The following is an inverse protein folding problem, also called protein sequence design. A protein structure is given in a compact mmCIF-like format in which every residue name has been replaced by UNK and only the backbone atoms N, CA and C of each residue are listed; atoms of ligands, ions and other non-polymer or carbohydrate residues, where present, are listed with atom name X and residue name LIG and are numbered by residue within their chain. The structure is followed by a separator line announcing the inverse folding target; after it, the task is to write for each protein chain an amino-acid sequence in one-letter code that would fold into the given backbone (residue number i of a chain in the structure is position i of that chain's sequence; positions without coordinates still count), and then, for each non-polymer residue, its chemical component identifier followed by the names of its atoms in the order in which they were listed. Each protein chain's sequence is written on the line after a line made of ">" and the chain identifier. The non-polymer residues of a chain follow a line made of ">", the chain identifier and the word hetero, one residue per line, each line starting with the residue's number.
data_IF_033445240450
#
_entry.id   IF_033445240450
#
_cell.length_a   1.000
_cell.length_b   1.000
_cell.length_c   1.000
_cell.angle_alpha   90.00
_cell.angle_beta   90.00
_cell.angle_gamma   90.00
#
_symmetry.space_group_name_H-M   'P 1'
#
loop_
_entity.id
_entity.type
_entity.pdbx_description
1 polymer ?
#
# COMPACT_ATOMS: atom_id res chain seq x y z
N UNK A 1 6.99 -30.50 38.94
CA UNK A 1 6.49 -29.03 38.53
C UNK A 1 6.06 -29.70 37.06
N UNK A 2 4.74 -29.15 36.77
CA UNK A 2 4.09 -29.56 35.64
C UNK A 2 4.48 -28.43 34.31
N UNK A 3 4.80 -29.28 33.44
CA UNK A 3 5.08 -28.46 32.00
C UNK A 3 4.29 -27.87 31.17
N UNK A 4 3.91 -27.36 31.72
CA UNK A 4 2.67 -26.30 31.50
C UNK A 4 2.74 -25.40 29.74
N UNK A 5 2.59 -25.54 28.71
CA UNK A 5 3.09 -24.83 27.97
C UNK A 5 2.23 -23.64 28.12
N UNK A 6 2.96 -22.24 27.51
CA UNK A 6 2.75 -20.93 28.33
C UNK A 6 0.81 -20.19 28.01
N UNK A 7 0.85 -20.72 26.63
CA UNK A 7 -0.58 -20.94 26.36
C UNK A 7 -1.89 -21.66 26.90
N UNK A 8 -1.75 -22.55 27.87
CA UNK A 8 -2.31 -23.27 29.03
C UNK A 8 -2.44 -22.46 30.40
N UNK A 9 -1.92 -21.49 30.45
CA UNK A 9 -2.41 -20.77 31.15
C UNK A 9 -3.46 -19.70 31.03
N UNK A 10 -3.43 -18.72 30.22
CA UNK A 10 -4.23 -17.50 29.80
C UNK A 10 -5.62 -18.29 28.70
N UNK A 11 -6.80 -17.72 29.11
CA UNK A 11 -7.97 -18.22 28.56
C UNK A 11 -8.14 -18.96 27.65
N UNK A 12 -8.64 -19.69 27.19
CA UNK A 12 -8.75 -20.75 25.82
C UNK A 12 -8.91 -19.92 24.27
N UNK A 13 -10.28 -19.09 24.99
CA UNK A 13 -10.54 -18.00 23.68
C UNK A 13 -9.23 -17.27 23.49
N UNK A 14 -8.19 -16.89 23.96
CA UNK A 14 -7.14 -15.52 23.65
C UNK A 14 -6.19 -16.57 22.69
N UNK A 15 -5.70 -17.71 23.19
CA UNK A 15 -4.86 -18.70 22.20
C UNK A 15 -5.80 -19.09 20.95
N UNK A 16 -6.63 -19.31 21.32
CA UNK A 16 -7.82 -19.43 20.07
C UNK A 16 -7.79 -18.24 18.87
N UNK A 17 -8.17 -17.34 19.22
CA UNK A 17 -7.74 -16.09 18.71
C UNK A 17 -6.62 -15.45 18.22
N UNK A 18 -5.41 -15.47 18.74
CA UNK A 18 -3.84 -15.74 18.22
C UNK A 18 -3.39 -16.73 17.25
N UNK A 19 -4.17 -17.82 17.17
CA UNK A 19 -4.23 -18.95 16.31
C UNK A 19 -4.58 -18.50 15.16
N UNK A 20 -5.72 -18.25 15.16
CA UNK A 20 -6.70 -17.46 13.76
C UNK A 20 -6.03 -16.08 13.15
N UNK A 21 -5.24 -15.49 14.21
CA UNK A 21 -5.20 -14.30 13.44
C UNK A 21 -3.82 -14.49 12.55
N UNK A 22 -2.96 -15.34 12.93
CA UNK A 22 -1.34 -15.93 12.39
C UNK A 22 -1.83 -16.97 11.34
N UNK A 23 -3.15 -17.55 11.47
CA UNK A 23 -3.26 -18.32 10.12
C UNK A 23 -4.00 -17.46 9.08
N UNK A 24 -4.54 -16.53 9.38
CA UNK A 24 -5.24 -15.23 8.85
C UNK A 24 -4.22 -14.93 7.76
N UNK A 25 -2.72 -14.27 8.68
CA UNK A 25 -1.55 -13.95 8.30
C UNK A 25 -0.70 -14.35 7.38
N UNK A 26 -0.97 -15.61 7.31
CA UNK A 26 -0.38 -16.78 6.41
C UNK A 26 -0.93 -16.80 5.28
N UNK A 27 -1.96 -16.56 5.54
CA UNK A 27 -2.93 -16.14 3.82
C UNK A 27 -2.70 -14.80 3.12
N UNK A 28 -2.68 -13.70 4.30
CA UNK A 28 -2.84 -12.84 3.11
C UNK A 28 -0.98 -12.17 2.96
N UNK A 29 -0.04 -13.04 3.57
CA UNK A 29 1.15 -13.25 3.05
C UNK A 29 1.29 -13.99 1.67
N UNK A 30 0.77 -14.68 1.97
CA UNK A 30 0.57 -16.02 0.04
C UNK A 30 0.03 -14.69 -0.53
N UNK A 31 -1.03 -14.25 -0.16
CA UNK A 31 -1.29 -13.19 -1.61
C UNK A 31 -0.67 -12.06 -1.88
N UNK A 32 0.16 -11.31 -0.99
CA UNK A 32 1.09 -10.47 -0.79
C UNK A 32 1.89 -10.82 -1.98
N UNK A 33 2.67 -12.27 -2.08
CA UNK A 33 3.88 -12.67 -2.88
C UNK A 33 3.03 -13.29 -4.01
N UNK A 34 1.80 -13.55 -4.16
CA UNK A 34 0.93 -13.65 -5.98
C UNK A 34 1.32 -12.48 -6.20
N UNK A 35 0.86 -11.44 -5.83
CA UNK A 35 0.64 -9.99 -5.85
C UNK A 35 1.60 -8.93 -6.57
N UNK A 36 2.94 -10.12 -5.84
CA UNK A 36 4.56 -9.04 -6.24
C UNK A 36 4.93 -9.49 -7.34
N UNK A 37 4.79 -11.10 -7.38
CA UNK A 37 4.92 -12.16 -8.60
C UNK A 37 4.32 -11.14 -9.77
N UNK A 38 3.36 -11.25 -9.59
CA UNK A 38 2.47 -10.75 -10.71
C UNK A 38 3.24 -8.94 -10.96
N UNK A 39 3.30 -8.55 -10.38
CA UNK A 39 3.72 -6.67 -10.90
C UNK A 39 5.23 -6.93 -11.34
N UNK A 40 5.76 -7.76 -10.86
CA UNK A 40 7.31 -7.86 -11.61
C UNK A 40 7.28 -8.65 -12.76
N UNK A 41 6.26 -9.60 -12.80
CA UNK A 41 5.63 -10.17 -14.13
C UNK A 41 5.05 -8.94 -15.44
N UNK A 42 4.53 -8.11 -15.09
CA UNK A 42 3.64 -6.93 -15.17
C UNK A 42 4.57 -5.81 -15.88
N UNK A 43 5.53 -5.58 -15.04
CA UNK A 43 6.42 -4.46 -14.91
C UNK A 43 7.47 -4.85 -15.98
N UNK A 44 7.92 -6.05 -15.65
CA UNK A 44 9.14 -6.39 -16.50
C UNK A 44 8.74 -6.49 -17.80
N UNK A 45 7.30 -6.65 -18.36
CA UNK A 45 7.06 -6.84 -19.64
C UNK A 45 6.45 -5.54 -20.21
N UNK A 46 5.76 -4.52 -19.25
CA UNK A 46 5.80 -3.38 -19.64
C UNK A 46 7.23 -2.32 -20.52
N UNK A 47 7.32 -2.84 -21.29
CA UNK A 47 8.20 -1.96 -22.50
C UNK A 47 8.14 -0.77 -22.90
N UNK A 48 7.08 0.05 -23.13
CA UNK A 48 6.73 1.27 -23.84
C UNK A 48 6.51 2.44 -22.99
N UNK A 49 5.78 2.59 -22.11
CA UNK A 49 5.21 3.67 -21.50
C UNK A 49 5.37 4.17 -20.32
N UNK A 50 6.51 3.31 -19.26
CA UNK A 50 7.02 3.82 -17.94
C UNK A 50 8.15 4.06 -17.87
N UNK A 51 8.89 5.32 -17.25
CA UNK A 51 10.18 5.88 -16.98
C UNK A 51 10.84 4.60 -16.60
N UNK A 52 12.04 4.41 -16.84
CA UNK A 52 12.98 3.74 -16.16
C UNK A 52 13.35 4.18 -14.78
N UNK A 53 13.09 5.30 -14.35
CA UNK A 53 13.00 5.73 -12.78
C UNK A 53 12.19 5.09 -11.78
N UNK A 54 10.88 5.08 -12.61
CA UNK A 54 9.49 5.21 -11.80
C UNK A 54 9.50 3.22 -11.87
N UNK A 55 9.87 2.97 -13.10
CA UNK A 55 10.14 1.61 -12.85
C UNK A 55 10.96 0.86 -11.85
N UNK A 56 12.18 1.58 -11.61
CA UNK A 56 12.97 1.12 -10.80
C UNK A 56 13.21 1.31 -9.22
N UNK A 57 11.62 2.29 -8.86
CA UNK A 57 11.35 2.74 -7.82
C UNK A 57 10.22 1.62 -7.40
N UNK A 58 9.05 1.27 -8.01
CA UNK A 58 8.32 -0.02 -7.90
C UNK A 58 8.97 -0.70 -7.85
N UNK A 59 9.92 -1.74 -8.40
CA UNK A 59 10.64 -2.23 -7.82
C UNK A 59 11.32 -2.44 -6.79
N UNK A 60 11.96 -2.08 -6.23
CA UNK A 60 12.67 -1.55 -5.18
C UNK A 60 11.62 -1.76 -4.16
N UNK A 61 10.73 -0.93 -4.09
CA UNK A 61 9.09 -1.04 -3.14
C UNK A 61 8.55 -2.17 -2.92
N UNK A 62 8.27 -2.95 -4.09
CA UNK A 62 7.78 -4.08 -4.14
C UNK A 62 8.60 -4.79 -3.45
N UNK A 63 10.26 -5.20 -3.44
CA UNK A 63 11.11 -6.14 -3.16
C UNK A 63 11.15 -5.48 -1.24
N UNK A 64 11.58 -3.93 -1.05
CA UNK A 64 11.04 -3.54 0.22
C UNK A 64 10.25 -4.44 1.16
N UNK A 65 8.63 -4.44 0.23
CA UNK A 65 7.71 -4.84 1.33
C UNK A 65 7.82 -6.47 1.35
N UNK A 66 7.69 -6.82 0.45
CA UNK A 66 8.03 -7.98 0.47
C UNK A 66 8.69 -8.80 1.73
N UNK A 67 9.98 -7.97 2.18
CA UNK A 67 10.85 -8.47 2.97
C UNK A 67 10.25 -8.35 4.38
N UNK A 68 9.93 -6.75 4.51
CA UNK A 68 9.05 -6.56 5.53
C UNK A 68 8.14 -7.23 6.03
N UNK A 69 7.30 -8.24 4.97
CA UNK A 69 6.51 -8.90 5.50
C UNK A 69 6.81 -10.05 5.67
N UNK A 70 7.86 -10.57 5.13
CA UNK A 70 8.00 -11.86 5.23
C UNK A 70 8.82 -11.92 6.50
N UNK A 71 9.41 -10.78 6.95
CA UNK A 71 10.14 -11.01 8.84
C UNK A 71 8.62 -10.80 9.57
N UNK A 72 8.40 -10.28 9.25
CA UNK A 72 7.04 -10.43 9.69
C UNK A 72 6.07 -11.39 10.31
N UNK A 73 5.90 -11.71 8.77
CA UNK A 73 5.49 -13.52 8.77
C UNK A 73 6.19 -14.42 9.61
N UNK A 74 7.61 -14.58 9.44
CA UNK A 74 8.45 -15.43 10.03
C UNK A 74 8.54 -14.86 11.89
N UNK A 75 8.18 -14.16 12.24
CA UNK A 75 8.08 -13.27 13.23
C UNK A 75 6.69 -14.01 14.07
N UNK A 76 5.55 -13.60 13.10
CA UNK A 76 4.31 -14.18 13.93
C UNK A 76 4.58 -15.57 14.37
N UNK A 77 4.81 -16.59 12.84
CA UNK A 77 4.87 -18.17 13.33
C UNK A 77 5.48 -18.47 14.16
N UNK A 78 6.92 -17.81 14.12
CA UNK A 78 8.17 -18.09 15.49
C UNK A 78 7.21 -18.11 17.33
N UNK A 79 6.28 -16.83 16.87
CA UNK A 79 5.54 -16.36 18.29
C UNK A 79 4.84 -17.70 18.57
N UNK A 80 3.79 -18.29 17.35
CA UNK A 80 3.21 -19.14 17.94
C UNK A 80 3.58 -20.80 18.01
N UNK A 81 4.29 -20.82 17.22
CA UNK A 81 5.14 -21.93 17.55
C UNK A 81 5.80 -22.35 18.91
N UNK A 82 6.53 -21.60 19.46
CA UNK A 82 7.51 -21.06 20.51
C UNK A 82 6.73 -21.38 21.68
N UNK A 83 5.62 -20.43 21.71
CA UNK A 83 4.86 -20.52 22.40
C UNK A 83 3.89 -21.55 23.15
N UNK A 84 3.65 -22.61 22.12
CA UNK A 84 2.71 -23.48 22.06
C UNK A 84 3.63 -24.56 22.29
N UNK A 85 5.01 -25.09 22.24
CA UNK A 85 5.78 -25.92 22.41
C UNK A 85 6.73 -26.10 23.51
N UNK A 86 7.26 -24.39 23.90
CA UNK A 86 8.42 -24.65 25.23
C UNK A 86 7.33 -24.19 26.16
N UNK A 87 7.85 -24.60 27.24
CA UNK A 87 7.54 -24.14 28.96
C UNK A 87 8.20 -22.81 29.01
N UNK A 88 7.56 -21.75 29.62
CA UNK A 88 8.26 -20.92 29.81
C UNK A 88 9.79 -20.63 30.25
N UNK A 89 9.96 -21.31 31.10
CA UNK A 89 11.00 -21.88 31.87
C UNK A 89 12.26 -22.55 31.41
N UNK A 90 11.95 -22.99 30.57
CA UNK A 90 13.17 -23.82 29.18
C UNK A 90 13.08 -23.06 27.99
N UNK A 91 12.48 -22.06 28.02
CA UNK A 91 12.40 -20.53 27.24
C UNK A 91 13.58 -19.54 27.64
N UNK A 92 12.98 -19.11 28.63
CA UNK A 92 14.06 -18.06 29.86
C UNK A 92 15.70 -18.68 28.99
N UNK A 93 15.87 -20.15 29.81
CA UNK A 93 16.95 -20.71 29.81
C UNK A 93 17.69 -20.91 28.49
N UNK A 94 16.89 -20.60 27.31
CA UNK A 94 17.78 -20.83 26.13
C UNK A 94 17.97 -19.01 25.34
N UNK A 95 16.92 -18.46 25.33
CA UNK A 95 16.70 -17.26 24.63
C UNK A 95 16.93 -15.60 25.92
N UNK A 96 16.80 -15.90 27.23
CA UNK A 96 16.80 -14.94 27.88
C UNK A 96 15.44 -14.40 28.24
N UNK A 97 15.33 -13.22 29.61
CA UNK A 97 13.64 -12.88 29.92
C UNK A 97 13.44 -12.29 28.64
N UNK A 98 14.23 -11.03 28.22
CA UNK A 98 14.02 -10.20 27.28
C UNK A 98 12.80 -10.57 25.73
N UNK A 99 13.61 -12.04 25.34
CA UNK A 99 13.25 -12.40 24.10
C UNK A 99 12.14 -13.34 24.32
N UNK A 100 11.83 -14.09 25.84
CA UNK A 100 10.52 -14.85 26.16
C UNK A 100 9.77 -13.88 26.43
N UNK A 101 9.78 -12.31 26.98
CA UNK A 101 8.46 -12.14 26.90
C UNK A 101 7.74 -11.40 25.53
N UNK A 102 8.88 -11.36 24.42
CA UNK A 102 8.45 -11.09 23.50
C UNK A 102 7.95 -11.77 22.49
N UNK A 103 8.41 -12.96 22.29
CA UNK A 103 8.19 -14.48 21.79
C UNK A 103 6.71 -15.04 22.10
N UNK A 104 6.41 -14.67 23.43
CA UNK A 104 5.29 -15.32 24.04
C UNK A 104 3.80 -14.30 24.03
N UNK A 105 4.25 -13.51 23.42
CA UNK A 105 2.95 -12.34 23.26
C UNK A 105 2.39 -12.38 22.06
N UNK A 106 1.37 -11.97 21.57
CA UNK A 106 0.54 -11.94 20.25
C UNK A 106 0.86 -10.55 19.98
N UNK A 107 1.38 -9.99 20.59
CA UNK A 107 2.19 -9.01 19.72
C UNK A 107 3.11 -8.10 20.78
N UNK A 108 3.95 -7.63 19.77
CA UNK A 108 5.34 -7.33 20.80
C UNK A 108 5.57 -6.00 20.16
N UNK A 109 7.26 -5.62 21.09
CA UNK A 109 7.64 -4.65 20.52
C UNK A 109 8.15 -4.88 19.45
N UNK A 110 9.19 -5.83 18.93
CA UNK A 110 9.97 -6.27 17.93
C UNK A 110 8.74 -6.33 16.60
N UNK A 111 7.53 -6.69 16.84
CA UNK A 111 6.47 -6.68 15.94
C UNK A 111 6.22 -5.09 15.35
N UNK A 112 5.97 -4.59 16.55
CA UNK A 112 5.63 -3.36 15.99
C UNK A 112 6.86 -2.63 14.94
N UNK A 113 7.85 -2.57 14.90
CA UNK A 113 9.36 -2.40 13.74
C UNK A 113 8.50 -2.77 12.33
N UNK A 114 8.14 -4.11 12.02
CA UNK A 114 7.70 -3.83 10.33
C UNK A 114 6.53 -3.62 10.26
N UNK A 115 6.10 -3.50 11.33
CA UNK A 115 4.17 -2.47 10.76
C UNK A 115 4.46 -1.27 11.20
N UNK A 116 5.29 -0.50 12.24
CA UNK A 116 5.68 0.92 11.37
C UNK A 116 6.49 1.14 10.19
N UNK A 117 7.00 0.56 10.08
CA UNK A 117 7.58 0.67 8.82
C UNK A 117 6.84 0.24 7.21
N UNK A 118 6.24 -1.14 7.81
CA UNK A 118 5.32 -1.25 6.42
C UNK A 118 4.45 -0.06 5.75
N UNK A 119 3.59 0.51 7.59
CA UNK A 119 2.62 1.58 7.32
C UNK A 119 3.66 2.77 6.65
N UNK A 120 4.68 3.02 7.12
CA UNK A 120 5.19 4.28 6.89
C UNK A 120 5.41 3.89 4.86
N UNK A 121 5.69 3.11 4.61
CA UNK A 121 5.88 2.79 2.81
C UNK A 121 5.21 3.09 2.27
N UNK A 122 3.64 2.71 2.99
CA UNK A 122 2.49 2.62 2.54
C UNK A 122 1.96 4.16 2.28
N UNK A 123 1.51 4.77 3.67
CA UNK A 123 1.35 6.10 3.80
C UNK A 123 2.36 7.21 2.81
N UNK A 124 4.29 6.73 2.28
CA UNK A 124 4.97 7.48 1.81
C UNK A 124 4.44 6.91 0.28
N UNK A 125 3.87 5.87 0.15
CA UNK A 125 3.81 5.53 -1.38
C UNK A 125 2.71 6.46 -2.05
N UNK A 126 1.07 6.59 -1.08
CA UNK A 126 -0.04 7.50 -1.65
C UNK A 126 0.77 8.73 -1.53
N UNK A 127 1.22 9.37 -0.39
CA UNK A 127 2.19 10.89 -0.55
C UNK A 127 2.62 11.05 -1.81
N UNK A 128 3.56 10.38 -2.25
CA UNK A 128 4.64 10.18 -3.53
C UNK A 128 3.50 10.67 -4.43
N UNK A 129 2.34 9.38 -5.22
CA UNK A 129 1.72 9.77 -5.50
C UNK A 129 0.77 10.88 -6.10
N UNK A 130 0.29 11.26 -4.17
CA UNK A 130 -0.26 12.63 -4.49
C UNK A 130 0.18 13.17 -5.13
N UNK A 131 1.29 14.23 -4.61
CA UNK A 131 2.67 14.78 -5.13
C UNK A 131 2.98 14.99 -6.79
N UNK A 132 3.27 13.94 -7.88
CA UNK A 132 3.24 14.03 -8.77
C UNK A 132 2.27 14.09 -9.52
N UNK A 133 0.72 13.62 -9.10
CA UNK A 133 -0.45 14.43 -9.78
C UNK A 133 -0.44 15.69 -9.39
N UNK A 134 0.58 16.75 -8.21
CA UNK A 134 0.01 18.17 -8.10
C UNK A 134 1.00 18.26 -9.03
N UNK A 135 2.58 17.77 -10.01
CA UNK A 135 2.73 18.42 -10.88
C UNK A 135 1.95 19.65 -11.77
N UNK A 136 2.48 20.79 -11.74
CA UNK A 136 2.07 21.73 -13.09
C UNK A 136 1.21 23.06 -12.23
N UNK A 137 1.00 23.16 -11.01
CA UNK A 137 -0.04 23.95 -10.48
C UNK A 137 0.62 25.34 -10.41
N UNK A 138 -0.36 26.75 -9.89
CA UNK A 138 0.63 27.62 -10.04
C UNK A 138 1.06 27.52 -8.51
N UNK A 139 2.43 28.70 -8.58
CA UNK A 139 2.88 28.38 -7.70
C UNK A 139 2.78 28.81 -5.71
N UNK A 140 2.11 29.70 -5.92
CA UNK A 140 1.09 29.79 -4.49
C UNK A 140 0.79 28.40 -3.77
N UNK A 141 -0.58 28.00 -4.48
CA UNK A 141 -1.17 26.58 -4.70
C UNK A 141 0.07 25.46 -4.31
N UNK A 142 0.79 24.91 -4.88
CA UNK A 142 1.94 24.84 -5.07
C UNK A 142 2.63 24.69 -3.53
N UNK A 143 2.89 25.90 -2.85
CA UNK A 143 3.17 25.97 -1.30
C UNK A 143 2.43 25.43 -0.54
N UNK A 144 1.17 26.07 -0.96
CA UNK A 144 0.00 25.56 0.34
C UNK A 144 -0.57 24.09 0.58
N UNK A 145 -0.59 23.10 -1.02
CA UNK A 145 -0.19 21.87 -0.72
C UNK A 145 0.89 21.44 -0.69
N UNK A 146 2.02 21.52 -0.62
CA UNK A 146 3.88 21.07 0.14
C UNK A 146 3.61 21.39 1.54
N UNK A 147 3.04 22.19 2.02
CA UNK A 147 2.83 22.88 3.57
C UNK A 147 2.00 21.53 3.84
N UNK A 148 0.63 21.47 3.70
CA UNK A 148 -0.16 20.29 3.94
C UNK A 148 0.80 18.98 4.23
N UNK A 149 1.29 18.61 2.76
CA UNK A 149 2.23 17.53 2.57
C UNK A 149 3.02 17.12 4.21
N UNK A 150 3.77 17.97 4.22
CA UNK A 150 5.21 18.31 5.34
C UNK A 150 4.04 17.76 6.37
N UNK A 151 3.32 18.93 6.89
CA UNK A 151 2.87 18.69 8.42
C UNK A 151 2.07 17.35 8.38
N UNK A 152 1.72 16.73 7.32
CA UNK A 152 1.10 15.31 7.52
C UNK A 152 1.95 13.93 7.80
N UNK A 153 3.39 14.63 6.82
CA UNK A 153 4.53 13.65 6.82
C UNK A 153 5.08 13.80 8.15
N UNK A 154 5.41 14.57 8.70
CA UNK A 154 6.07 15.29 10.01
C UNK A 154 5.11 14.75 11.21
N UNK A 155 3.80 14.60 11.31
CA UNK A 155 3.28 14.20 12.22
C UNK A 155 2.97 12.57 12.16
N UNK A 156 2.78 12.15 11.11
CA UNK A 156 3.08 10.43 11.04
C UNK A 156 4.71 10.12 11.46
N UNK A 157 5.24 10.42 10.91
CA UNK A 157 6.97 10.67 11.03
C UNK A 157 6.73 10.28 12.66
N UNK A 158 6.47 11.28 13.38
CA UNK A 158 6.51 11.90 15.02
C UNK A 158 5.90 10.70 15.87
N UNK A 159 4.58 10.42 15.36
CA UNK A 159 4.02 9.31 15.62
C UNK A 159 5.04 8.13 16.17
N UNK A 160 5.21 7.75 14.65
CA UNK A 160 5.93 6.62 14.57
C UNK A 160 7.72 6.04 15.37
N UNK A 161 7.97 7.49 15.11
CA UNK A 161 9.10 7.04 15.63
C UNK A 161 8.74 7.32 17.41
N UNK A 162 8.15 7.82 17.99
CA UNK A 162 7.81 7.51 19.54
C UNK A 162 7.47 5.99 19.44
N UNK A 163 6.52 5.25 18.45
CA UNK A 163 6.24 4.27 18.75
C UNK A 163 7.30 3.28 18.45
N UNK A 164 8.45 3.12 17.53
CA UNK A 164 9.54 3.00 17.74
C UNK A 164 10.79 2.71 19.01
N UNK A 165 10.80 3.97 19.87
CA UNK A 165 11.18 4.03 21.00
C UNK A 165 10.73 3.29 21.94
N UNK A 166 9.73 2.72 21.94
CA UNK A 166 8.66 1.67 22.48
C UNK A 166 9.40 0.20 22.70
N UNK A 167 10.38 0.06 21.90
CA UNK A 167 11.49 -1.28 21.57
C UNK A 167 12.21 -1.15 22.81
N UNK A 168 12.99 0.39 23.33
CA UNK A 168 13.32 0.66 24.28
C UNK A 168 13.17 0.12 25.54
N UNK A 169 13.61 -1.41 26.35
CA UNK A 169 13.03 -1.80 28.21
C UNK A 169 12.67 -0.56 28.79
N UNK A 170 13.17 0.88 28.33
CA UNK A 170 13.28 2.12 29.70
C UNK A 170 12.25 2.54 29.25
N UNK A 171 11.51 2.51 28.01
CA UNK A 171 10.51 3.35 27.52
C UNK A 171 9.31 2.78 28.63
N UNK A 172 8.52 3.47 29.15
CA UNK A 172 7.49 2.53 30.33
C UNK A 172 5.68 3.07 28.90
N UNK A 173 5.86 2.90 27.92
CA UNK A 173 4.95 3.18 27.10
C UNK A 173 4.20 1.76 26.77
N UNK A 174 2.51 1.49 26.43
CA UNK A 174 1.97 0.22 26.13
C UNK A 174 1.86 0.28 24.74
N UNK A 175 2.46 -0.83 23.91
CA UNK A 175 2.60 -0.86 22.73
C UNK A 175 1.71 -0.96 22.09
N UNK A 176 0.75 -1.53 22.75
CA UNK A 176 -0.96 -1.24 21.94
C UNK A 176 -1.56 -0.13 21.97
N UNK A 177 -1.34 0.86 22.95
CA UNK A 177 -2.12 2.13 23.02
C UNK A 177 -0.86 3.02 21.48
N UNK A 178 0.55 2.94 21.46
CA UNK A 178 1.18 3.68 20.68
C UNK A 178 0.90 3.13 19.57
N UNK A 179 0.60 1.63 18.88
CA UNK A 179 0.52 1.11 17.86
C UNK A 179 -1.18 1.90 17.10
N UNK A 180 -2.36 1.73 18.69
CA UNK A 180 -3.94 2.77 18.15
C UNK A 180 -3.15 4.37 17.71
N UNK A 181 -2.63 4.87 18.35
CA UNK A 181 -2.34 6.23 18.12
C UNK A 181 -1.53 6.77 16.96
N UNK A 182 -0.79 5.58 16.29
CA UNK A 182 0.00 5.34 14.91
C UNK A 182 -1.19 5.26 14.06
N UNK A 183 -1.94 4.28 14.15
CA UNK A 183 -2.23 3.96 13.07
C UNK A 183 -3.69 4.87 12.87
N UNK A 184 -3.98 5.72 14.10
CA UNK A 184 -5.18 7.05 13.81
C UNK A 184 -4.35 7.70 12.98
N UNK A 185 -3.04 8.34 13.42
CA UNK A 185 -2.36 9.24 12.38
C UNK A 185 -2.33 8.38 10.78
N UNK A 186 -2.11 7.52 11.08
CA UNK A 186 -2.32 6.73 9.71
C UNK A 186 -3.28 6.95 9.01
N UNK A 187 -4.67 6.67 9.61
CA UNK A 187 -5.70 6.53 8.74
C UNK A 187 -6.33 8.33 8.27
N UNK A 188 -6.26 9.42 9.54
CA UNK A 188 -5.91 11.09 8.73
C UNK A 188 -4.86 10.84 7.65
N UNK A 189 -3.90 10.10 7.79
CA UNK A 189 -2.96 11.03 6.45
C UNK A 189 -3.85 10.47 5.26
N UNK A 190 -4.34 9.09 5.09
CA UNK A 190 -4.78 8.19 4.26
C UNK A 190 -5.69 8.86 3.80
N UNK A 191 -6.72 9.38 4.39
CA UNK A 191 -7.60 10.08 4.33
C UNK A 191 -7.70 11.52 4.03
N UNK A 192 -6.86 12.01 4.00
CA UNK A 192 -6.70 13.58 3.46
C UNK A 192 -6.27 13.27 2.08
N UNK A 193 -4.80 12.53 1.70
CA UNK A 193 -4.09 12.06 1.12
C UNK A 193 -5.19 11.73 -0.29
N UNK A 194 -5.83 10.43 -0.16
CA UNK A 194 -7.05 10.12 -1.21
C UNK A 194 -8.23 11.20 -1.16
N UNK A 195 -8.66 11.97 -0.52
CA UNK A 195 -9.52 13.24 -0.77
C UNK A 195 -8.80 13.64 -1.66
N UNK A 196 -7.64 14.19 -1.48
CA UNK A 196 -6.76 15.18 -2.43
C UNK A 196 -6.72 14.68 -3.56
N UNK A 197 -6.05 13.18 -3.84
CA UNK A 197 -6.06 12.70 -5.00
C UNK A 197 -6.99 12.56 -5.82
N UNK A 198 -8.53 12.34 -5.25
CA UNK A 198 -9.92 12.33 -5.77
C UNK A 198 -10.32 14.02 -6.26
N UNK A 199 -10.09 14.65 -5.69
CA UNK A 199 -10.46 16.25 -5.98
C UNK A 199 -9.17 16.70 -7.41
N UNK A 200 -8.65 16.44 -7.26
CA UNK A 200 -7.15 16.84 -8.20
C UNK A 200 -7.78 16.13 -9.76
N UNK A 201 -8.20 14.47 -9.87
CA UNK A 201 -8.65 13.81 -10.77
C UNK A 201 -9.61 14.24 -11.22
N UNK A 202 -10.88 14.30 -10.38
CA UNK A 202 -12.01 15.43 -10.63
C UNK A 202 -12.05 17.08 -11.11
N UNK A 203 -11.13 17.26 -11.08
CA UNK A 203 -10.84 18.64 -11.17
C UNK A 203 -10.40 18.66 -12.69
N UNK A 204 -9.11 17.82 -12.86
CA UNK A 204 -8.63 17.42 -14.53
C UNK A 204 -9.69 17.15 -15.16
N UNK A 205 -10.55 16.34 -14.73
CA UNK A 205 -11.51 15.66 -15.34
C UNK A 205 -12.72 16.70 -16.33
N UNK A 206 -12.78 17.43 -14.99
CA UNK A 206 -13.68 18.45 -15.50
C UNK A 206 -13.41 19.63 -16.45
N UNK A 207 -12.18 19.93 -16.26
CA UNK A 207 -11.63 20.94 -16.43
C UNK A 207 -11.44 20.13 -18.06
N UNK A 208 -11.14 18.87 -18.66
CA UNK A 208 -10.89 18.53 -20.05
C UNK A 208 -12.26 18.06 -20.88
N UNK A 209 -13.19 17.84 -20.43
CA UNK A 209 -14.87 17.81 -20.59
C UNK A 209 -15.36 19.41 -20.83
N UNK A 210 -14.73 20.43 -20.03
CA UNK A 210 -14.78 21.46 -20.90
C UNK A 210 -14.43 22.33 -22.17
N UNK A 211 -13.19 22.04 -22.21
CA UNK A 211 -12.17 22.05 -23.41
C UNK A 211 -12.80 21.16 -24.74
N UNK A 212 -12.62 19.33 -24.50
CA UNK A 212 -12.81 18.75 -25.38
C UNK A 212 -13.94 18.01 -25.51
N UNK A 213 -15.36 18.57 -24.57
CA UNK A 213 -16.25 17.53 -24.77
C UNK A 213 -16.98 16.84 -23.86
N UNK A 214 -17.64 16.04 -23.79
CA UNK A 214 -18.65 15.20 -22.97
C UNK A 214 -17.81 13.53 -23.39
N UNK A 215 -17.18 13.67 -23.75
CA UNK A 215 -16.66 12.37 -24.92
C UNK A 215 -14.65 11.75 -24.03
N UNK A 216 -14.34 13.05 -23.56
CA UNK A 216 -12.74 12.50 -23.56
C UNK A 216 -12.37 12.16 -21.73
N UNK A 217 -13.79 11.91 -20.79
CA UNK A 217 -12.86 11.74 -19.31
C UNK A 217 -13.26 10.04 -19.54
N UNK A 218 -13.24 9.32 -20.25
CA UNK A 218 -13.38 7.63 -19.86
C UNK A 218 -12.09 7.37 -19.12
N UNK A 219 -11.03 7.37 -19.84
CA UNK A 219 -9.84 6.96 -19.14
C UNK A 219 -9.27 7.32 -17.86
N UNK A 220 -9.86 8.71 -17.26
CA UNK A 220 -9.55 9.35 -16.06
C UNK A 220 -10.47 8.56 -15.06
N UNK A 221 -11.75 7.95 -15.58
CA UNK A 221 -12.29 7.39 -14.87
C UNK A 221 -12.13 5.61 -13.99
N UNK A 222 -11.50 5.29 -14.76
CA UNK A 222 -10.74 4.02 -14.64
C UNK A 222 -9.96 4.12 -13.33
N UNK A 223 -9.13 5.19 -13.80
CA UNK A 223 -8.21 5.29 -12.80
C UNK A 223 -8.24 5.91 -11.49
N UNK A 224 -9.24 7.07 -11.72
CA UNK A 224 -9.93 7.19 -10.30
C UNK A 224 -11.00 6.25 -9.67
N UNK A 225 -11.13 5.12 -10.25
CA UNK A 225 -11.89 3.66 -9.53
C UNK A 225 -10.74 3.03 -9.52
N UNK A 226 -9.98 2.60 -9.79
CA UNK A 226 -8.37 2.08 -9.10
C UNK A 226 -7.71 2.75 -7.81
N UNK A 227 -7.56 4.14 -7.76
CA UNK A 227 -7.45 4.75 -6.89
C UNK A 227 -8.10 4.71 -5.46
N UNK A 228 -9.39 5.07 -5.64
CA UNK A 228 -10.51 4.39 -4.64
C UNK A 228 -10.58 3.25 -4.45
N UNK A 229 -10.84 2.14 -5.27
CA UNK A 229 -11.15 1.08 -4.45
C UNK A 229 -9.60 0.27 -3.96
N UNK A 230 -8.93 0.79 -4.01
CA UNK A 230 -7.33 0.72 -3.14
C UNK A 230 -7.11 1.73 -2.05
N UNK A 231 -7.75 2.65 -2.04
CA UNK A 231 -7.74 3.44 -1.13
C UNK A 231 -8.91 2.99 0.05
N UNK A 232 -9.98 2.58 -0.45
CA UNK A 232 -11.11 1.81 0.48
C UNK A 232 -10.45 0.90 1.51
N UNK A 233 -9.61 0.06 0.65
CA UNK A 233 -8.84 -1.48 1.33
C UNK A 233 -8.19 -1.03 2.67
N UNK A 234 -7.75 0.59 2.43
CA UNK A 234 -6.82 0.75 3.77
C UNK A 234 -7.64 1.45 4.41
N UNK A 235 -7.95 2.60 3.89
CA UNK A 235 -9.23 2.95 5.38
C UNK A 235 -10.69 2.00 6.30
N UNK A 236 -10.63 1.07 5.16
CA UNK A 236 -11.82 0.08 6.03
C UNK A 236 -10.94 -0.53 6.82
N UNK A 237 -10.02 -0.80 7.02
CA UNK A 237 -8.93 -1.62 7.63
C UNK A 237 -8.76 -1.04 9.09
N UNK A 238 -8.18 0.44 8.30
CA UNK A 238 -7.75 1.07 9.82
C UNK A 238 -9.12 1.64 10.66
N UNK A 239 -10.01 1.79 10.17
CA UNK A 239 -11.07 2.12 10.97
C UNK A 239 -11.57 0.79 11.78
N UNK A 240 -11.43 -0.32 10.90
CA UNK A 240 -11.95 -1.25 11.46
C UNK A 240 -10.78 -1.84 12.95
N UNK A 241 -9.41 -1.85 12.88
CA UNK A 241 -8.67 -1.88 13.76
C UNK A 241 -8.79 -0.54 15.02
N UNK A 242 -9.18 0.71 14.73
CA UNK A 242 -9.67 1.45 15.72
C UNK A 242 -10.80 1.42 16.52
N UNK A 243 -11.90 1.00 16.32
CA UNK A 243 -13.24 0.16 16.63
C UNK A 243 -12.51 -0.33 17.41
N UNK A 244 -12.35 -1.84 17.16
CA UNK A 244 -11.94 -3.06 18.16
C UNK A 244 -10.96 -2.37 19.09
N UNK A 245 -9.89 -1.45 19.27
CA UNK A 245 -9.37 -1.34 20.30
C UNK A 245 -9.73 -0.04 21.05
N UNK A 246 -10.92 0.09 20.64
CA UNK A 246 -12.07 1.23 21.63
C UNK A 246 -12.79 0.57 22.59
N UNK A 247 -13.32 -0.38 21.73
CA UNK A 247 -14.43 -1.31 22.30
C UNK A 247 -13.86 -2.34 23.62
N UNK A 248 -12.34 -2.75 23.11
CA UNK A 248 -11.53 -3.31 24.11
C UNK A 248 -11.39 -2.15 25.21
N UNK A 249 -10.72 -1.22 25.19
CA UNK A 249 -10.75 -0.36 26.22
C UNK A 249 -11.41 0.23 27.07
N UNK A 250 -12.87 -0.06 26.18
CA UNK A 250 -14.30 0.58 27.23
C UNK A 250 -14.71 -0.58 28.52
N UNK A 251 -14.12 -1.94 28.08
CA UNK A 251 -14.78 -3.19 29.24
C UNK A 251 -13.77 -3.56 30.37
N UNK A 252 -12.80 -2.14 30.75
CA UNK A 252 -12.25 -2.40 31.87
C UNK A 252 -11.30 -3.58 31.90
N UNK A 253 -11.35 -4.66 31.14
CA UNK A 253 -10.47 -5.81 31.34
C UNK A 253 -9.16 -5.38 30.29
N UNK A 254 -8.38 -5.32 31.26
CA UNK A 254 -7.02 -4.96 30.90
C UNK A 254 -6.16 -5.64 29.95
N UNK A 255 -6.62 -6.75 29.77
CA UNK A 255 -6.23 -7.72 28.55
C UNK A 255 -7.23 -7.28 27.26
N UNK A 256 -6.80 -6.94 26.50
CA UNK A 256 -7.09 -6.92 24.87
C UNK A 256 -8.01 -7.93 24.74
N UNK A 257 -9.51 -7.62 24.09
CA UNK A 257 -10.57 -8.45 23.62
C UNK A 257 -9.70 -9.37 22.91
N UNK A 258 -9.89 -10.53 23.23
CA UNK A 258 -9.19 -11.63 21.87
C UNK A 258 -9.24 -11.57 20.39
N UNK A 259 -10.66 -11.09 20.12
CA UNK A 259 -10.74 -9.98 19.34
C UNK A 259 -10.02 -9.47 17.74
N UNK A 260 -8.94 -8.76 18.55
CA UNK A 260 -8.73 -7.37 18.03
C UNK A 260 -7.05 -8.41 16.98
N UNK A 261 -6.93 -9.42 18.04
CA UNK A 261 -5.69 -10.04 17.48
C UNK A 261 -5.61 -10.45 16.23
N UNK A 262 -6.33 -10.97 15.39
CA UNK A 262 -6.54 -11.36 14.04
C UNK A 262 -6.48 -9.91 13.04
N UNK A 263 -7.13 -9.15 13.43
CA UNK A 263 -6.99 -7.59 12.97
C UNK A 263 -5.57 -6.82 12.91
N UNK A 264 -5.08 -7.23 13.72
CA UNK A 264 -3.44 -6.75 13.90
C UNK A 264 -2.52 -7.65 13.29
N UNK A 265 -2.53 -9.27 13.47
CA UNK A 265 -2.06 -10.10 12.60
C UNK A 265 -2.24 -9.57 11.22
N UNK A 266 -3.42 -9.37 10.61
CA UNK A 266 -3.49 -8.61 9.18
C UNK A 266 -3.08 -7.05 8.67
N UNK A 267 -2.96 -6.59 9.74
CA UNK A 267 -2.92 -4.99 9.85
C UNK A 267 -1.61 -5.24 8.05
N UNK A 268 -0.57 -5.56 8.88
CA UNK A 268 0.74 -5.34 8.29
C UNK A 268 0.71 -6.02 6.97
N UNK A 269 -0.12 -7.30 6.73
CA UNK A 269 -0.26 -7.24 4.92
C UNK A 269 -1.10 -6.62 4.45
N UNK A 270 -2.12 -6.29 5.23
CA UNK A 270 -3.27 -5.32 4.53
C UNK A 270 -2.35 -3.76 3.68
N UNK A 271 -1.31 -3.63 4.88
CA UNK A 271 -0.61 -2.23 4.49
C UNK A 271 0.16 -2.37 3.40
N UNK A 272 0.67 -3.59 3.17
CA UNK A 272 1.53 -3.84 1.48
C UNK A 272 0.77 -4.16 0.66
N UNK A 273 -0.58 -4.73 0.56
CA UNK A 273 -1.37 -5.24 -0.40
C UNK A 273 -2.14 -4.02 -1.25
N UNK A 274 -2.63 -3.37 -0.55
CA UNK A 274 -3.29 -1.83 -1.17
C UNK A 274 -2.46 -1.49 -1.56
N UNK A 275 -1.07 -0.62 -1.56
CA UNK A 275 -0.37 0.03 -2.74
C UNK A 275 0.48 -1.11 -3.78
N UNK A 276 0.50 -2.10 -3.66
CA UNK A 276 0.93 -3.22 -4.44
C UNK A 276 -0.51 -3.88 -5.55
N UNK A 277 -1.31 -3.58 -5.05
CA UNK A 277 -3.07 -3.69 -5.47
C UNK A 277 -2.51 -2.02 -6.86
N UNK A 278 -2.69 -1.04 -6.45
CA UNK A 278 -2.14 -0.09 -7.47
C UNK A 278 -1.28 -0.05 -8.25
N UNK A 279 0.07 -0.71 -7.79
CA UNK A 279 1.17 -1.12 -8.82
C UNK A 279 0.14 -2.15 -9.78
N UNK A 280 0.06 -3.32 -9.18
CA UNK A 280 -0.64 -3.97 -10.34
C UNK A 280 -1.36 -3.73 -11.42
N UNK A 281 -2.70 -2.67 -11.00
CA UNK A 281 -3.61 -2.35 -11.85
C UNK A 281 -3.20 -0.73 -12.70
N UNK A 282 -2.02 -0.12 -12.01
CA UNK A 282 -1.67 1.08 -13.16
C UNK A 282 -0.50 -0.02 -13.96
N UNK A 283 0.05 -1.28 -13.82
CA UNK A 283 0.79 -1.96 -14.44
C UNK A 283 -0.16 -3.01 -15.81
N UNK A 284 -1.05 -3.13 -15.39
CA UNK A 284 -2.04 -3.56 -16.44
C UNK A 284 -2.97 -2.63 -17.33
N UNK A 285 -3.31 -1.71 -16.60
CA UNK A 285 -4.27 -0.91 -17.72
C UNK A 285 -2.59 -0.62 -18.42
N UNK A 286 -1.88 -0.56 -18.52
CA UNK A 286 -0.47 -0.05 -19.25
C UNK A 286 0.00 -1.21 -20.28
N UNK A 287 -0.45 -2.33 -20.04
CA UNK A 287 0.05 -3.50 -20.63
C UNK A 287 -1.13 -4.13 -21.43
N UNK A 288 -2.11 -3.45 -21.70
CA UNK A 288 -3.09 -3.71 -22.65
C UNK A 288 -3.38 -1.47 -23.70
N UNK A 289 -2.46 -1.74 -24.32
CA UNK A 289 -3.06 -0.62 -25.28
C UNK A 289 -4.01 -0.82 -25.29
N UNK A 290 -6.26 -0.25 -25.07
CA UNK A 290 -7.35 -0.36 -25.83
C UNK A 290 -6.79 0.53 -26.92
N UNK A 291 -6.04 -0.07 -28.22
CA UNK A 291 -6.40 0.66 -29.50
C UNK A 291 -6.67 -0.41 -30.47
N UNK A 292 -7.72 -0.34 -30.40
CA UNK A 292 -8.65 -1.12 -31.89
C UNK A 292 -8.14 -0.67 -33.27
N UNK A 293 -7.20 0.68 -33.35
CA UNK A 293 -6.89 1.17 -35.04
C UNK A 293 -5.13 0.54 -35.24
N UNK A 294 -4.96 -0.47 -34.29
CA UNK A 294 -3.52 -0.93 -34.44
C UNK A 294 -3.77 -2.90 -34.93
N UNK A 295 -4.68 -3.27 -35.57
CA UNK A 295 -5.49 -4.37 -35.55
C UNK A 295 -6.17 -4.02 -37.32
N UNK A 296 -5.42 -3.33 -38.07
CA UNK A 296 -6.05 -3.48 -39.23
C UNK A 296 -4.43 -3.76 -40.13
N UNK A 297 -4.27 -5.71 -40.48
CA UNK A 297 -3.39 -5.85 -41.42
C UNK A 297 -3.42 -4.87 -42.94
N UNK A 298 -2.56 -4.82 -43.51
CA UNK A 298 -2.75 -4.25 -44.78
C UNK A 298 -3.14 -5.16 -46.00
N UNK A 299 -4.28 -5.11 -46.06
CA UNK A 299 -4.92 -5.39 -47.63
C UNK A 299 -4.38 -5.17 -48.57
N UNK A 300 -3.06 -5.85 -48.94
CA UNK A 300 -2.48 -5.58 -50.45
C UNK A 300 -3.60 -6.68 -51.27
N UNK A 301 -3.17 -6.71 -52.43
CA UNK A 301 -4.12 -7.04 -53.39
C UNK A 301 -5.77 -7.03 -53.61
N UNK A 302 -6.34 -6.68 -54.64
CA UNK A 302 -6.21 -7.04 -55.66
C UNK A 302 -6.63 -5.35 -56.96
N UNK A 303 -5.75 -5.70 -58.26
CA UNK A 303 -6.10 -4.43 -59.19
C UNK A 303 -7.34 -3.75 -59.67
N UNK A 304 -7.04 -2.74 -60.46
CA UNK A 304 -7.53 -2.62 -61.48
C UNK A 304 -9.02 -1.66 -61.50
N UNK A 305 -9.04 -0.05 -61.75
CA UNK A 305 -9.77 0.78 -61.90
C UNK A 305 -9.90 2.58 -62.02
N UNK A 306 -9.68 2.61 -63.27
CA UNK A 306 -9.54 4.33 -63.69
C UNK A 306 -10.53 5.33 -63.21
N UNK A 307 -9.58 6.51 -63.38
CA UNK A 307 -10.69 7.71 -63.87
C UNK A 307 -10.50 8.43 -62.57
N UNK A 308 -10.42 9.60 -61.74
CA UNK A 308 -9.41 11.01 -62.91
C UNK A 308 -8.83 11.67 -61.66
N UNK A 309 -7.32 12.42 -62.09
CA UNK A 309 -7.17 13.95 -62.48
C UNK A 309 -8.09 14.73 -61.68
N UNK A 310 -7.07 15.29 -61.07
CA UNK A 310 -7.13 16.78 -60.69
C UNK A 310 -5.15 17.52 -60.46
N UNK A 311 -5.30 18.25 -61.39
CA UNK A 311 -3.92 18.81 -61.88
C UNK A 311 -3.74 19.81 -61.63
N UNK A 312 -2.69 20.43 -60.77
CA UNK A 312 -2.52 22.05 -60.52
C UNK A 312 -1.27 22.10 -60.59
N UNK A 313 -0.64 22.36 -61.91
CA UNK A 313 0.45 22.49 -62.69
C UNK A 313 0.57 24.52 -62.89
N UNK A 314 1.14 24.93 -62.31
CA UNK A 314 2.39 26.06 -62.22
C UNK A 314 1.73 27.36 -63.26
N UNK A 315 2.46 28.25 -62.52
CA UNK A 315 4.14 28.88 -62.79
C UNK A 315 3.58 29.84 -61.78
N UNK A 316 5.02 30.77 -61.30
CA UNK A 316 6.04 31.37 -62.45
C UNK A 316 7.17 31.88 -61.61
N UNK A 317 8.39 31.50 -61.56
CA UNK A 317 9.40 32.75 -61.80
C UNK A 317 9.73 33.52 -61.21
N UNK A 318 11.16 33.96 -60.19
CA UNK A 318 12.40 33.79 -61.33
C UNK A 318 13.73 33.55 -60.22
N UNK A 319 14.66 32.83 -61.22
CA UNK A 319 15.88 33.69 -60.45
C UNK A 319 16.13 34.64 -60.62
N UNK A 320 18.10 34.53 -59.50
CA UNK A 320 18.72 34.74 -60.18
C UNK A 320 20.16 34.85 -59.67
N UNK A 321 21.17 33.92 -59.03
CA UNK A 321 22.39 33.90 -58.92
C UNK A 321 22.89 35.56 -58.77
N UNK A 322 24.09 35.25 -57.45
CA UNK A 322 25.21 35.81 -57.37
C UNK A 322 25.60 34.98 -56.10
#
# INVERSE_FOLDING_TARGET
>A
MSNIPVINQDGSSFTVSWLIGSFLSGVAYGLELTLAANCFYLLGKSSQNISKRTRRFHFAFIIFNCLLGTAAFAYTMAGVIIATIFSRDALVARVGEYWTSSLTVPFSAVELIPTVLVTWSADGFMLWRCVMLYEGISPLNHIAFMSVVVILTLASLGVGMCGLLTVVPTTPWEQNQMLFRFQTASLIVNGIVSTLIICRITYHRRYLQKIFGKGYGKPYMKIMAICIESAMLALVWDILFIILSQTTARTGVHSAGPEIYPVIKLLIHVNIIYPMLIIFRVAQGKAFPSDPTKLQPPSSADSTGRIGELRFISDEAASTII
#
